data_IF_609881231897
#
_entry.id   IF_609881231897
#
_cell.length_a   1.000
_cell.length_b   1.000
_cell.length_c   1.000
_cell.angle_alpha   90.00
_cell.angle_beta   90.00
_cell.angle_gamma   90.00
#
_symmetry.space_group_name_H-M   'P 1'
#
loop_
_entity.id
_entity.type
_entity.pdbx_description
1 polymer ?
#
# COMPACT_ATOMS: atom_id res chain seq x y z
N UNK A 1 1.33 10.84 6.73
CA UNK A 1 1.77 10.11 7.12
C UNK A 1 3.25 10.90 7.27
N UNK A 2 4.13 10.34 9.05
CA UNK A 2 5.20 10.91 9.05
C UNK A 2 5.40 10.24 10.38
N UNK A 3 6.59 10.92 11.27
CA UNK A 3 6.77 10.74 12.47
C UNK A 3 6.44 11.87 13.80
N UNK A 4 6.05 11.90 15.06
CA UNK A 4 5.82 13.37 15.15
C UNK A 4 6.38 13.06 17.07
N UNK A 5 7.40 13.49 17.43
CA UNK A 5 7.66 13.77 18.53
C UNK A 5 6.76 13.85 19.72
N UNK A 6 5.80 13.22 20.43
CA UNK A 6 5.32 13.69 21.76
C UNK A 6 5.80 13.65 22.92
N UNK A 7 6.92 13.16 23.10
CA UNK A 7 7.55 12.69 24.68
C UNK A 7 7.70 14.39 25.80
N UNK A 8 7.22 14.19 26.51
CA UNK A 8 7.13 15.38 27.13
C UNK A 8 6.62 16.40 27.08
N UNK A 9 5.15 16.89 25.91
CA UNK A 9 4.56 17.74 25.10
C UNK A 9 3.51 17.82 25.57
N UNK A 10 3.11 19.10 25.99
CA UNK A 10 1.31 18.93 26.80
C UNK A 10 0.72 18.72 25.71
N UNK A 11 -0.82 18.46 25.93
CA UNK A 11 -1.69 17.99 25.32
C UNK A 11 -1.83 18.86 23.92
N UNK A 12 -2.00 19.62 23.99
CA UNK A 12 -2.83 20.61 22.91
C UNK A 12 -1.26 20.45 21.99
N UNK A 13 -0.45 20.40 22.04
CA UNK A 13 1.13 20.33 21.23
C UNK A 13 1.05 19.02 20.66
N UNK A 14 0.58 17.92 21.81
CA UNK A 14 0.62 16.54 20.72
C UNK A 14 -0.87 16.27 20.30
N UNK A 15 -1.54 17.16 19.78
CA UNK A 15 -2.89 16.94 19.39
C UNK A 15 -2.47 18.00 18.27
N UNK A 16 -1.85 18.94 18.27
CA UNK A 16 -1.40 19.61 16.77
C UNK A 16 -0.46 18.76 16.18
N UNK A 17 0.58 18.02 16.52
CA UNK A 17 2.03 17.12 15.76
C UNK A 17 1.20 15.90 15.22
N UNK A 18 0.20 15.39 16.13
CA UNK A 18 -0.62 14.45 15.90
C UNK A 18 -1.56 14.60 14.36
N UNK A 19 -1.91 15.98 14.29
CA UNK A 19 -2.52 16.11 13.03
C UNK A 19 -2.09 16.80 11.82
N UNK A 20 -0.46 17.12 11.96
CA UNK A 20 0.16 17.57 11.05
C UNK A 20 0.46 16.16 10.47
N UNK A 21 0.87 15.13 10.96
CA UNK A 21 1.53 13.78 10.26
C UNK A 21 0.14 13.13 10.24
N UNK A 22 -1.09 13.56 10.27
CA UNK A 22 -2.37 12.68 9.41
C UNK A 22 -2.34 13.19 8.40
N UNK A 23 -3.16 12.08 7.29
CA UNK A 23 -3.57 12.75 6.26
C UNK A 23 -4.26 13.75 5.48
N UNK A 24 -3.97 14.29 4.96
CA UNK A 24 -4.34 16.01 4.93
C UNK A 24 -5.85 15.69 4.26
N UNK A 25 -6.46 15.06 3.89
CA UNK A 25 -7.86 14.47 3.65
C UNK A 25 -8.46 14.51 5.31
N UNK A 26 -8.24 14.23 6.21
CA UNK A 26 -9.08 14.27 7.33
C UNK A 26 -8.39 15.35 8.17
N UNK A 27 -7.11 16.16 8.50
CA UNK A 27 -6.52 17.61 9.19
C UNK A 27 -7.71 18.40 9.78
N UNK A 28 -8.74 18.87 8.50
CA UNK A 28 -9.82 19.85 9.15
C UNK A 28 -10.86 18.92 9.72
N UNK A 29 -10.90 17.87 10.17
CA UNK A 29 -12.16 17.55 10.92
C UNK A 29 -11.37 17.13 11.96
N UNK A 30 -10.35 16.67 11.88
CA UNK A 30 -9.71 16.49 13.26
C UNK A 30 -9.57 18.27 14.30
N UNK A 31 -8.99 18.90 13.46
CA UNK A 31 -8.68 20.45 14.09
C UNK A 31 -10.02 20.95 14.62
N UNK A 32 -11.57 20.89 13.97
CA UNK A 32 -12.69 21.08 14.18
C UNK A 32 -12.42 20.37 15.32
N UNK A 33 -13.09 18.86 15.80
CA UNK A 33 -13.25 17.97 16.71
C UNK A 33 -12.21 18.47 17.98
N UNK A 34 -11.20 18.65 17.98
CA UNK A 34 -9.79 19.28 18.68
C UNK A 34 -10.49 20.04 19.26
N UNK A 35 -10.97 21.36 18.30
CA UNK A 35 -11.16 22.68 19.10
C UNK A 35 -12.63 22.29 19.67
N UNK A 36 -13.06 21.91 19.09
CA UNK A 36 -14.32 21.47 20.19
C UNK A 36 -14.65 20.81 21.75
N UNK A 37 -13.45 19.67 21.52
CA UNK A 37 -12.83 18.86 22.75
C UNK A 37 -11.93 19.95 23.34
N UNK A 38 -11.82 21.21 23.18
CA UNK A 38 -10.80 22.41 23.64
C UNK A 38 -9.67 21.98 23.82
N UNK A 39 -9.35 21.11 23.36
CA UNK A 39 -7.85 20.51 23.04
C UNK A 39 -6.79 21.63 22.42
N UNK A 40 -7.72 22.53 21.47
CA UNK A 40 -6.82 23.69 20.42
C UNK A 40 -7.68 24.61 20.57
N UNK A 41 -6.69 26.03 20.11
CA UNK A 41 -7.38 27.30 20.09
C UNK A 41 -8.24 27.55 19.15
N UNK A 42 -8.89 28.09 19.17
CA UNK A 42 -10.33 28.48 17.80
C UNK A 42 -9.85 28.98 16.77
N UNK A 43 -8.57 29.56 16.58
CA UNK A 43 -7.61 30.35 15.76
C UNK A 43 -6.56 29.33 14.96
N UNK A 44 -6.30 28.27 15.69
CA UNK A 44 -5.66 27.09 15.55
C UNK A 44 -5.85 26.39 13.69
N UNK A 45 -4.81 26.89 12.77
CA UNK A 45 -5.12 26.50 11.49
C UNK A 45 -4.05 25.25 11.55
N UNK A 46 -3.88 24.04 10.53
CA UNK A 46 -2.73 23.43 10.09
C UNK A 46 -1.84 23.76 9.41
N UNK A 47 -0.64 23.87 10.03
CA UNK A 47 0.15 24.85 8.63
C UNK A 47 0.42 24.46 7.43
N UNK A 48 0.85 25.64 6.84
CA UNK A 48 0.72 25.42 5.20
C UNK A 48 1.68 23.91 5.02
N UNK A 49 2.89 23.94 5.40
CA UNK A 49 4.04 22.81 4.87
C UNK A 49 3.18 20.96 5.31
N UNK A 50 2.11 21.31 6.39
CA UNK A 50 1.83 19.83 6.91
C UNK A 50 0.30 19.63 5.83
N UNK A 51 -0.03 20.51 4.76
CA UNK A 51 -1.42 20.38 3.74
C UNK A 51 -1.22 19.47 2.93
N UNK A 52 0.10 18.98 2.60
CA UNK A 52 0.17 17.96 1.43
C UNK A 52 0.47 16.66 2.09
N UNK A 53 -0.13 16.04 2.95
CA UNK A 53 0.10 14.94 3.31
C UNK A 53 -0.75 13.82 2.56
N UNK A 54 -0.66 13.67 1.77
CA UNK A 54 -1.08 12.96 0.65
C UNK A 54 -0.40 11.63 0.20
N UNK A 55 -0.99 10.63 0.17
CA UNK A 55 -0.99 9.50 -0.59
C UNK A 55 0.02 9.49 -2.18
N UNK A 56 -0.63 10.16 -3.05
CA UNK A 56 -0.13 10.64 -3.98
C UNK A 56 1.00 11.29 -4.59
N UNK A 57 0.70 12.25 -3.11
CA UNK A 57 2.06 13.30 -3.44
C UNK A 57 3.34 12.69 -2.51
N UNK A 58 3.27 11.86 -1.33
CA UNK A 58 4.33 10.90 -0.67
C UNK A 58 4.87 9.89 -2.06
N UNK A 59 3.77 9.13 -2.94
CA UNK A 59 4.20 8.39 -3.40
C UNK A 59 5.13 8.84 -4.44
N UNK A 60 4.88 9.99 -5.04
CA UNK A 60 5.43 11.17 -5.97
C UNK A 60 6.95 11.18 -5.77
N UNK A 61 7.27 11.67 -3.86
CA UNK A 61 8.03 12.26 -3.42
C UNK A 61 8.89 11.03 -3.80
N UNK A 62 8.40 10.25 -2.82
CA UNK A 62 9.31 8.62 -2.73
C UNK A 62 9.78 8.27 -3.61
N UNK A 63 9.03 8.04 -4.96
CA UNK A 63 9.58 7.59 -6.31
C UNK A 63 11.05 7.59 -6.62
N UNK A 64 11.99 8.20 -6.40
CA UNK A 64 13.13 9.02 -7.13
C UNK A 64 14.16 7.94 -6.18
N UNK A 65 14.04 7.59 -4.70
CA UNK A 65 14.73 6.73 -4.03
C UNK A 65 13.91 4.79 -3.67
N UNK A 66 12.98 4.67 -4.65
CA UNK A 66 12.56 3.79 -4.95
C UNK A 66 13.10 2.83 -6.01
N UNK A 67 13.26 1.73 -5.93
CA UNK A 67 13.78 0.79 -7.36
C UNK A 67 14.01 1.47 -8.88
N UNK A 68 15.61 2.04 -8.94
CA UNK A 68 15.55 3.11 -9.79
C UNK A 68 16.48 1.98 -10.62
N UNK A 69 16.34 1.98 -12.26
CA UNK A 69 16.72 0.76 -13.11
C UNK A 69 18.47 1.17 -13.22
N UNK A 70 19.18 0.11 -12.34
CA UNK A 70 20.71 -0.31 -13.05
C UNK A 70 21.10 0.57 -11.13
N UNK A 71 20.10 1.24 -10.40
CA UNK A 71 21.07 1.27 -8.87
C UNK A 71 20.12 0.76 -7.79
N UNK A 72 21.09 -0.11 -6.31
CA UNK A 72 20.23 -0.23 -5.62
C UNK A 72 19.00 0.36 -4.89
N UNK A 73 18.07 0.39 -4.77
CA UNK A 73 17.24 0.82 -3.87
C UNK A 73 17.37 1.28 -2.76
N UNK A 74 17.30 2.73 -2.69
CA UNK A 74 17.57 3.08 -1.44
C UNK A 74 16.59 3.29 -0.19
N UNK A 75 15.44 2.89 -0.32
CA UNK A 75 14.05 2.14 -0.09
C UNK A 75 13.62 0.92 -0.10
N UNK A 76 13.69 0.12 -0.40
CA UNK A 76 13.34 -1.22 -0.87
C UNK A 76 11.95 -1.79 0.12
N UNK A 77 11.21 -2.54 -0.67
CA UNK A 77 9.94 -2.68 0.31
C UNK A 77 10.06 -3.34 1.92
N UNK A 78 11.23 -4.06 1.88
CA UNK A 78 11.08 -4.31 3.19
C UNK A 78 12.73 -3.88 3.68
N UNK A 79 12.75 -2.62 4.19
CA UNK A 79 14.26 -2.01 4.35
C UNK A 79 15.06 -2.59 5.40
N UNK A 80 14.26 -3.65 6.69
CA UNK A 80 14.53 -4.56 7.81
C UNK A 80 15.19 -5.47 7.41
N UNK A 81 15.06 -5.83 6.17
CA UNK A 81 14.62 -7.41 5.91
C UNK A 81 13.51 -8.22 5.77
N UNK A 82 12.88 -9.34 5.81
CA UNK A 82 11.64 -10.43 5.54
C UNK A 82 12.34 -11.55 5.80
N UNK A 83 11.32 -12.07 6.28
CA UNK A 83 11.45 -14.16 6.73
C UNK A 83 10.98 -14.36 5.43
N UNK A 84 10.31 -13.66 4.62
CA UNK A 84 9.81 -14.25 3.77
C UNK A 84 11.10 -14.81 2.41
N UNK A 85 10.70 -15.64 1.48
CA UNK A 85 12.12 -16.09 0.71
C UNK A 85 11.30 -15.59 -0.57
N UNK A 86 12.57 -15.44 -1.41
CA UNK A 86 12.43 -14.50 -2.76
C UNK A 86 11.01 -14.91 -3.41
N UNK A 87 10.50 -16.73 -3.48
CA UNK A 87 9.23 -17.33 -3.64
C UNK A 87 8.26 -16.44 -3.33
N UNK A 88 8.07 -16.30 -2.09
CA UNK A 88 6.80 -15.82 -0.85
C UNK A 88 6.91 -14.65 -1.77
N UNK A 89 7.87 -13.62 -1.56
CA UNK A 89 7.65 -12.35 -2.24
C UNK A 89 7.34 -12.25 -3.34
N UNK A 90 7.30 -12.80 -4.69
CA UNK A 90 6.61 -12.98 -5.93
C UNK A 90 5.54 -13.67 -6.07
N UNK A 91 4.95 -14.44 -4.83
CA UNK A 91 3.76 -15.07 -4.75
C UNK A 91 2.77 -13.72 -4.47
N UNK A 92 3.45 -13.32 -3.36
CA UNK A 92 2.66 -11.98 -2.63
C UNK A 92 2.58 -11.25 -3.35
N UNK A 93 3.63 -10.47 -4.20
CA UNK A 93 3.25 -9.38 -5.23
C UNK A 93 2.05 -10.04 -6.41
N UNK A 94 2.17 -10.94 -6.80
CA UNK A 94 1.12 -11.53 -7.85
C UNK A 94 -0.39 -11.35 -7.26
N UNK A 95 -0.34 -11.80 -5.88
CA UNK A 95 -1.59 -12.14 -5.16
C UNK A 95 -2.61 -10.35 -5.15
N UNK A 96 -1.58 -9.76 -4.46
CA UNK A 96 -1.40 -8.51 -4.46
C UNK A 96 -2.30 -7.80 -5.55
N UNK A 97 -1.27 -7.80 -7.09
CA UNK A 97 -1.91 -7.01 -7.58
C UNK A 97 -3.54 -7.71 -8.64
N UNK A 98 -4.07 -9.20 -7.89
CA UNK A 98 -4.90 -9.80 -8.40
C UNK A 98 -6.16 -8.99 -6.85
N UNK A 99 -5.80 -9.17 -6.38
CA UNK A 99 -6.61 -8.30 -4.81
C UNK A 99 -6.94 -7.02 -5.89
N UNK A 100 -6.07 -6.49 -6.11
CA UNK A 100 -6.04 -4.88 -6.45
C UNK A 100 -7.27 -4.90 -7.74
N UNK A 101 -6.55 -5.34 -8.41
CA UNK A 101 -7.71 -5.64 -9.62
C UNK A 101 -9.07 -6.46 -9.13
N UNK A 102 -9.63 -7.46 -8.36
CA UNK A 102 -10.72 -7.81 -8.24
C UNK A 102 -11.51 -6.71 -7.41
N UNK A 103 -11.18 -5.28 -6.94
CA UNK A 103 -11.88 -4.16 -6.94
C UNK A 103 -12.22 -3.36 -7.77
N UNK A 104 -11.40 -3.46 -8.66
CA UNK A 104 -11.58 -2.38 -10.34
C UNK A 104 -11.85 -3.28 -11.87
N UNK A 105 -13.39 -3.54 -11.84
CA UNK A 105 -13.74 -4.10 -12.88
C UNK A 105 -13.07 -4.65 -14.00
N UNK A 106 -12.86 -2.98 -14.48
CA UNK A 106 -11.94 -2.67 -16.01
C UNK A 106 -10.69 -3.73 -15.59
N UNK A 107 -9.86 -3.17 -15.00
CA UNK A 107 -8.75 -3.64 -14.55
C UNK A 107 -8.78 -5.49 -14.42
N UNK A 108 -9.63 -5.89 -14.01
CA UNK A 108 -9.36 -7.78 -14.13
C UNK A 108 -10.24 -8.05 -14.87
N UNK A 109 -10.85 -7.10 -15.90
CA UNK A 109 -10.89 -7.67 -17.46
C UNK A 109 -9.62 -7.83 -18.41
N UNK A 110 -8.95 -6.79 -18.11
CA UNK A 110 -7.93 -6.57 -18.70
C UNK A 110 -6.75 -7.43 -18.36
N UNK A 111 -6.54 -7.91 -17.01
CA UNK A 111 -5.98 -8.70 -16.49
C UNK A 111 -5.93 -9.88 -17.00
N UNK A 112 -7.57 -10.22 -17.15
CA UNK A 112 -7.89 -11.79 -17.52
C UNK A 112 -7.74 -11.78 -18.98
N UNK A 113 -7.95 -11.14 -19.26
CA UNK A 113 -7.64 -11.17 -21.39
C UNK A 113 -6.21 -11.52 -21.40
N UNK A 114 -5.34 -10.67 -20.76
CA UNK A 114 -3.90 -10.55 -20.71
C UNK A 114 -2.93 -11.92 -20.28
N UNK A 115 -4.04 -12.55 -19.23
CA UNK A 115 -3.61 -13.68 -18.76
C UNK A 115 -3.95 -14.99 -19.36
N UNK A 116 -5.02 -15.05 -20.35
CA UNK A 116 -5.24 -15.63 -21.52
C UNK A 116 -4.49 -16.23 -22.47
N UNK A 117 -3.80 -14.74 -22.88
CA UNK A 117 -2.91 -14.43 -23.88
C UNK A 117 -1.28 -14.39 -23.18
N UNK A 118 -1.03 -14.71 -22.40
CA UNK A 118 0.61 -15.13 -21.99
C UNK A 118 0.05 -16.59 -21.31
N UNK A 119 1.22 -17.48 -22.38
CA UNK A 119 1.25 -18.86 -22.16
C UNK A 119 2.27 -19.37 -20.67
N UNK A 120 2.03 -18.17 -19.70
CA UNK A 120 3.25 -18.68 -18.51
C UNK A 120 2.17 -19.58 -17.40
N UNK A 121 3.11 -20.64 -17.67
CA UNK A 121 2.74 -21.15 -16.41
C UNK A 121 3.38 -21.31 -15.18
N UNK A 122 2.61 -21.25 -14.03
CA UNK A 122 3.14 -20.87 -12.65
C UNK A 122 4.04 -22.30 -12.10
N UNK A 123 5.25 -22.47 -11.58
CA UNK A 123 5.90 -23.01 -10.89
C UNK A 123 5.22 -24.21 -9.85
N UNK A 124 5.12 -25.48 -9.99
CA UNK A 124 4.21 -26.53 -9.26
C UNK A 124 4.31 -25.72 -7.81
N UNK A 125 5.50 -25.81 -7.08
CA UNK A 125 5.73 -24.86 -5.91
C UNK A 125 4.63 -23.97 -5.55
N UNK A 126 4.38 -23.14 -6.49
CA UNK A 126 3.82 -21.92 -6.14
C UNK A 126 2.68 -22.28 -5.95
N UNK A 127 1.79 -23.18 -7.03
CA UNK A 127 0.21 -24.07 -6.93
C UNK A 127 -0.16 -24.54 -5.60
N UNK A 128 1.21 -25.74 -5.04
CA UNK A 128 1.21 -26.11 -3.90
C UNK A 128 0.78 -25.62 -2.59
N UNK A 129 1.96 -24.26 -2.59
CA UNK A 129 1.42 -23.44 -1.54
C UNK A 129 0.00 -22.64 -1.45
N UNK A 130 -0.36 -22.37 -2.73
CA UNK A 130 -1.81 -21.92 -2.80
C UNK A 130 -2.66 -23.02 -2.42
N UNK A 131 -2.79 -23.98 -2.85
CA UNK A 131 -3.68 -25.07 -2.45
C UNK A 131 -4.61 -24.87 -4.09
N UNK A 132 -3.60 -24.52 -5.14
CA UNK A 132 -3.77 -24.67 -6.71
C UNK A 132 -3.35 -25.94 -7.21
N UNK A 133 -2.64 -26.74 -6.90
CA UNK A 133 -2.21 -27.83 -7.19
C UNK A 133 -3.41 -28.89 -7.77
N UNK A 134 -4.01 -28.88 -6.69
CA UNK A 134 -5.90 -29.76 -7.43
C UNK A 134 -7.16 -29.08 -7.64
N UNK A 135 -6.45 -28.29 -8.43
CA UNK A 135 -7.75 -27.17 -8.98
C UNK A 135 -8.87 -27.73 -9.82
N UNK A 136 -9.60 -28.49 -9.24
CA UNK A 136 -11.25 -29.13 -9.88
C UNK A 136 -11.79 -28.23 -9.94
N UNK A 137 -12.53 -27.33 -9.28
CA UNK A 137 -13.53 -26.42 -9.60
C UNK A 137 -13.06 -25.20 -10.91
N UNK A 138 -14.18 -24.69 -11.51
CA UNK A 138 -14.04 -23.40 -11.84
C UNK A 138 -13.09 -22.29 -11.63
N UNK A 139 -13.40 -21.96 -10.43
CA UNK A 139 -13.17 -21.31 -9.70
C UNK A 139 -11.78 -21.13 -9.23
N UNK A 140 -11.11 -22.33 -8.57
CA UNK A 140 -9.67 -22.33 -8.54
C UNK A 140 -8.30 -22.68 -9.97
N UNK A 141 -9.23 -22.97 -11.06
CA UNK A 141 -8.97 -23.03 -12.68
C UNK A 141 -8.72 -21.64 -12.72
N UNK A 142 -9.55 -20.62 -12.88
CA UNK A 142 -9.84 -18.97 -12.96
C UNK A 142 -8.16 -18.93 -12.16
N UNK A 143 -8.45 -19.05 -10.92
CA UNK A 143 -7.38 -18.45 -10.12
C UNK A 143 -5.70 -18.99 -10.03
N UNK A 144 -5.94 -20.06 -10.63
CA UNK A 144 -4.39 -20.85 -11.03
C UNK A 144 -4.07 -20.00 -12.32
N UNK A 145 -5.18 -19.76 -13.58
CA UNK A 145 -4.25 -19.08 -14.96
C UNK A 145 -4.56 -17.79 -14.60
N UNK A 146 -4.90 -16.71 -13.25
CA UNK A 146 -4.98 -15.54 -13.47
C UNK A 146 -3.86 -15.16 -12.50
N UNK A 147 -3.37 -16.47 -11.46
CA UNK A 147 -2.04 -15.95 -11.03
C UNK A 147 -0.62 -16.26 -11.76
N UNK A 148 -1.06 -17.38 -12.49
CA UNK A 148 0.20 -17.60 -13.73
C UNK A 148 0.55 -16.44 -14.71
N UNK A 149 -0.61 -15.58 -14.77
CA UNK A 149 -0.62 -14.20 -16.19
C UNK A 149 -0.01 -13.62 -15.04
N UNK A 150 0.36 -13.01 -14.16
CA UNK A 150 0.82 -12.33 -13.60
C UNK A 150 1.97 -12.38 -12.40
N UNK A 151 2.67 -13.72 -12.91
CA UNK A 151 3.70 -13.90 -12.39
C UNK A 151 5.50 -13.51 -13.38
#
# INVERSE_FOLDING_TARGET
YGVADLRAQPDGEVVKRLIAIADSRFQDDLAVTAKAAGKLNADYEVPEQHRQNLPHVLRARLQPWLSTEGSPALLPDFPFGTDLTADELRIVTALRQMQHASQHPAELVAMLVKSLWTDREAPPAYLQRLGLDDATSLRKILMRKLFAGNL
#
